data_IF_775328541338
#
_entry.id   IF_775328541338
#
_cell.length_a   1.000
_cell.length_b   1.000
_cell.length_c   1.000
_cell.angle_alpha   90.00
_cell.angle_beta   90.00
_cell.angle_gamma   90.00
#
_symmetry.space_group_name_H-M   'P 1'
#
loop_
_entity.id
_entity.type
_entity.pdbx_description
1 polymer ?
#
# COMPACT_ATOMS: atom_id res chain seq x y z
N UNK A 1 0.53 18.89 -22.53
CA UNK A 1 0.52 17.65 -21.63
C UNK A 1 1.00 16.04 -22.64
N UNK A 2 0.27 16.75 -23.84
CA UNK A 2 0.99 15.50 -24.86
C UNK A 2 2.28 15.30 -24.98
N UNK A 3 2.90 16.49 -25.17
CA UNK A 3 4.51 16.92 -25.82
C UNK A 3 4.92 16.26 -24.63
N UNK A 4 4.54 16.47 -23.39
CA UNK A 4 5.69 16.01 -22.11
C UNK A 4 5.60 14.00 -21.86
N UNK A 5 4.45 13.77 -22.19
CA UNK A 5 4.09 12.29 -21.98
C UNK A 5 4.58 11.89 -23.25
N UNK A 6 5.17 12.30 -24.49
CA UNK A 6 5.22 11.91 -25.83
C UNK A 6 6.99 12.19 -25.69
N UNK A 7 7.69 13.06 -24.70
CA UNK A 7 8.79 13.48 -24.74
C UNK A 7 8.93 12.07 -23.42
N UNK A 8 8.61 11.56 -22.94
CA UNK A 8 8.89 10.24 -21.82
C UNK A 8 9.18 10.78 -20.37
N UNK A 9 9.17 12.00 -20.12
CA UNK A 9 8.98 12.70 -18.89
C UNK A 9 8.45 12.50 -17.86
N UNK A 10 6.95 12.07 -18.09
CA UNK A 10 6.22 11.31 -16.82
C UNK A 10 6.57 9.97 -17.08
N UNK A 11 6.52 9.15 -16.31
CA UNK A 11 7.16 7.58 -16.66
C UNK A 11 5.46 7.17 -15.80
N UNK A 12 4.97 7.64 -14.93
CA UNK A 12 3.62 7.27 -13.78
C UNK A 12 2.67 8.08 -13.72
N UNK A 13 1.67 7.78 -13.47
CA UNK A 13 0.36 8.46 -13.19
C UNK A 13 -0.15 7.81 -12.08
N UNK A 14 0.15 8.53 -10.50
CA UNK A 14 -0.50 7.84 -9.35
C UNK A 14 -2.23 8.49 -9.29
N UNK A 15 -3.06 7.41 -9.52
CA UNK A 15 -4.13 8.10 -9.44
C UNK A 15 -5.00 7.86 -7.79
N UNK A 16 -4.94 9.10 -7.42
CA UNK A 16 -5.44 9.31 -6.31
C UNK A 16 -6.62 8.58 -6.31
N UNK A 17 -7.02 7.95 -5.19
CA UNK A 17 -8.09 7.32 -4.75
C UNK A 17 -8.77 7.12 -3.07
N UNK A 18 -8.68 8.13 -2.40
CA UNK A 18 -9.24 8.51 -1.60
C UNK A 18 -8.35 9.52 -0.22
N UNK A 19 -8.19 9.51 0.95
CA UNK A 19 -7.43 10.57 1.61
C UNK A 19 -5.69 10.28 0.97
N UNK A 20 -5.41 11.36 1.35
CA UNK A 20 -3.71 11.65 1.26
C UNK A 20 -3.49 11.11 -0.22
N UNK A 21 -5.04 10.19 -1.74
CA UNK A 21 -4.54 9.87 -2.77
C UNK A 21 -4.65 8.19 -2.53
N UNK A 22 -4.89 7.85 -1.23
CA UNK A 22 -4.76 6.22 -0.83
C UNK A 22 -6.02 5.53 -1.48
N UNK A 23 -5.94 4.17 -1.63
CA UNK A 23 -7.48 3.79 -1.78
C UNK A 23 -7.49 2.79 -0.32
N UNK A 24 -8.46 4.10 0.34
CA UNK A 24 -8.97 3.54 2.00
C UNK A 24 -10.16 4.55 2.73
N UNK A 25 -10.61 4.44 3.35
CA UNK A 25 -11.40 5.09 3.89
C UNK A 25 -10.86 6.09 4.97
N UNK A 26 -11.33 7.39 5.10
CA UNK A 26 -10.61 8.33 6.52
C UNK A 26 -10.92 8.06 8.07
N UNK A 27 -10.20 6.24 7.92
CA UNK A 27 -10.79 6.22 9.48
C UNK A 27 -9.89 6.68 10.63
N UNK A 28 -8.71 7.41 10.82
CA UNK A 28 -7.21 7.81 11.61
C UNK A 28 -7.79 8.94 11.12
N UNK A 29 -8.58 10.14 10.66
CA UNK A 29 -8.45 11.41 10.71
C UNK A 29 -7.60 12.02 12.41
N UNK A 30 -6.63 12.91 11.85
CA UNK A 30 -6.14 13.87 12.94
C UNK A 30 -6.86 15.01 13.24
N UNK A 31 -8.04 15.59 12.48
CA UNK A 31 -8.89 16.77 12.03
C UNK A 31 -10.05 16.47 12.98
N UNK A 32 -10.39 15.25 13.68
CA UNK A 32 -10.99 14.39 15.07
C UNK A 32 -10.62 13.83 15.85
N UNK A 33 -9.13 14.43 16.22
CA UNK A 33 -8.59 13.76 17.47
C UNK A 33 -8.13 12.23 17.44
N UNK A 34 -8.44 12.14 16.53
CA UNK A 34 -8.05 10.44 16.21
C UNK A 34 -6.21 10.64 16.28
N UNK A 35 -5.81 9.71 17.16
CA UNK A 35 -4.23 9.59 17.72
C UNK A 35 -3.72 7.89 17.50
N UNK A 36 -2.74 7.71 16.68
CA UNK A 36 -2.05 6.54 16.88
C UNK A 36 -1.93 5.80 18.36
N UNK A 37 -1.99 4.53 18.87
CA UNK A 37 -2.44 3.44 18.03
C UNK A 37 -3.76 3.10 17.74
N UNK A 38 -4.92 4.51 18.13
CA UNK A 38 -6.61 4.71 18.17
C UNK A 38 -6.80 3.14 17.13
N UNK A 39 -8.21 2.77 17.35
CA UNK A 39 -8.25 1.37 16.01
C UNK A 39 -8.91 2.60 14.66
N UNK A 40 -9.51 3.57 14.83
CA UNK A 40 -10.23 4.19 14.52
C UNK A 40 -11.43 4.21 14.30
N UNK A 41 -12.39 4.38 12.92
CA UNK A 41 -13.58 4.02 12.73
C UNK A 41 -14.12 3.88 11.78
N UNK A 42 -15.42 3.42 11.53
CA UNK A 42 -15.74 3.02 10.07
C UNK A 42 -16.55 4.36 9.69
N UNK A 43 -16.30 4.50 8.21
CA UNK A 43 -16.72 5.53 7.23
C UNK A 43 -17.64 5.46 6.12
N UNK A 44 -18.91 4.94 6.60
CA UNK A 44 -19.66 4.33 5.84
C UNK A 44 -21.08 4.99 6.13
N UNK A 45 -21.15 5.66 6.83
CA UNK A 45 -22.56 6.53 7.47
C UNK A 45 -23.10 7.70 7.07
N UNK A 46 -22.85 7.97 5.95
CA UNK A 46 -23.04 8.74 4.69
C UNK A 46 -25.19 8.23 4.14
N UNK A 47 -25.41 9.02 3.44
CA UNK A 47 -26.77 8.40 3.17
C UNK A 47 -26.82 7.49 1.79
N UNK A 48 -25.54 7.53 1.10
CA UNK A 48 -25.34 6.75 0.11
C UNK A 48 -25.25 5.32 0.12
N UNK A 49 -24.08 5.30 1.37
CA UNK A 49 -23.40 3.67 1.44
C UNK A 49 -24.61 3.20 2.79
N UNK A 50 -25.39 3.95 3.52
CA UNK A 50 -26.24 3.32 4.43
C UNK A 50 -27.32 2.78 3.64
N UNK A 51 -27.95 3.04 2.46
CA UNK A 51 -29.00 2.85 1.79
C UNK A 51 -28.23 1.62 0.88
N UNK A 52 -26.99 1.58 0.54
CA UNK A 52 -26.39 0.17 -0.02
C UNK A 52 -26.64 -0.37 0.31
N UNK A 53 -25.54 -0.61 1.72
CA UNK A 53 -25.75 -1.62 2.95
C UNK A 53 -27.18 -2.29 3.47
N UNK A 54 -28.06 -1.01 3.32
CA UNK A 54 -29.66 -1.84 3.66
C UNK A 54 -30.25 -2.77 2.33
N UNK A 55 -30.14 -2.07 1.02
CA UNK A 55 -30.34 -3.24 -0.08
C UNK A 55 -29.66 -4.43 0.07
N UNK A 56 -28.44 -4.59 0.14
CA UNK A 56 -26.99 -5.47 0.27
C UNK A 56 -28.13 -6.89 1.31
N UNK A 57 -28.08 -5.88 2.41
CA UNK A 57 -28.53 -6.61 3.52
C UNK A 57 -30.18 -7.28 3.28
N UNK A 58 -30.78 -6.66 2.93
CA UNK A 58 -32.03 -7.69 2.20
C UNK A 58 -31.93 -8.65 1.47
N UNK A 59 -31.06 -8.08 0.46
CA UNK A 59 -30.85 -9.03 -0.38
C UNK A 59 -29.97 -10.48 -0.11
N UNK A 60 -29.36 -10.25 1.16
CA UNK A 60 -29.34 -11.54 1.59
C UNK A 60 -30.06 -11.75 2.64
N UNK A 61 -30.83 -11.58 2.65
CA UNK A 61 -32.38 -12.66 3.58
C UNK A 61 -32.06 -11.71 4.82
N UNK A 62 -31.63 -10.62 4.99
CA UNK A 62 -31.27 -10.10 6.28
C UNK A 62 -31.48 -8.51 6.35
N UNK A 63 -33.03 -7.79 6.49
CA UNK A 63 -33.51 -6.74 6.23
C UNK A 63 -33.15 -6.40 7.40
N UNK A 64 -32.87 -7.16 8.69
CA UNK A 64 -33.19 -6.41 10.36
C UNK A 64 -31.47 -6.45 9.97
N UNK A 65 -30.60 -6.52 9.79
CA UNK A 65 -29.38 -6.32 9.76
C UNK A 65 -28.64 -4.47 9.18
N UNK A 66 -28.10 -3.67 9.98
CA UNK A 66 -27.89 -2.08 10.26
C UNK A 66 -25.93 -2.19 10.38
N UNK A 67 -25.43 -1.22 10.12
CA UNK A 67 -24.24 -1.01 10.37
C UNK A 67 -23.76 -0.96 11.51
N UNK A 68 -22.59 -1.29 12.17
CA UNK A 68 -22.21 -1.38 13.42
C UNK A 68 -22.26 -0.53 14.40
N UNK A 69 -22.78 -0.60 15.75
CA UNK A 69 -22.82 0.03 16.41
C UNK A 69 -22.35 -0.02 17.88
N UNK A 70 -21.19 -1.24 17.84
CA UNK A 70 -20.70 -1.64 18.72
C UNK A 70 -19.16 -1.58 18.63
N UNK A 71 -18.64 -0.85 17.49
CA UNK A 71 -17.12 -0.84 17.19
C UNK A 71 -16.36 0.20 18.12
N UNK A 72 -17.12 0.74 18.90
CA UNK A 72 -16.16 2.14 19.37
C UNK A 72 -16.23 2.95 18.74
N UNK A 73 -15.09 4.13 19.43
CA UNK A 73 -14.69 5.08 18.64
C UNK A 73 -12.85 5.43 18.08
N UNK A 74 -12.67 6.44 17.80
CA UNK A 74 -11.39 6.48 17.01
C UNK A 74 -10.16 5.79 17.58
N UNK A 75 -10.30 6.46 19.18
CA UNK A 75 -8.70 6.24 19.85
C UNK A 75 -9.24 4.80 20.65
N UNK A 76 -10.14 4.48 21.16
CA UNK A 76 -10.49 2.80 21.55
C UNK A 76 -9.10 1.70 21.19
N UNK A 77 -9.29 0.59 22.36
CA UNK A 77 -8.45 -0.30 21.61
C UNK A 77 -9.49 -1.34 21.34
N UNK A 78 -8.88 -2.36 20.80
CA UNK A 78 -10.11 -3.47 20.10
C UNK A 78 -10.59 -4.12 21.25
N UNK A 79 -9.56 -4.48 22.22
CA UNK A 79 -10.90 -5.32 23.67
C UNK A 79 -11.52 -4.75 24.23
N UNK A 80 -12.00 -2.94 24.12
CA UNK A 80 -12.79 -2.40 24.74
C UNK A 80 -14.25 -2.43 24.10
N UNK A 81 -13.68 -2.90 22.89
CA UNK A 81 -15.13 -3.13 21.83
C UNK A 81 -16.25 -4.20 21.97
N UNK A 82 -17.41 -4.16 21.69
CA UNK A 82 -18.24 -5.21 21.18
C UNK A 82 -17.46 -5.81 19.86
N UNK A 83 -17.45 -4.87 18.87
CA UNK A 83 -16.95 -5.55 17.56
C UNK A 83 -15.86 -6.19 17.48
N UNK A 84 -14.21 -5.52 17.77
CA UNK A 84 -13.38 -6.12 17.70
C UNK A 84 -12.61 -6.65 19.05
N UNK A 85 -13.43 -6.92 19.87
CA UNK A 85 -13.14 -7.45 21.43
C UNK A 85 -12.63 -9.33 20.80
N UNK A 86 -12.42 -10.02 21.70
CA UNK A 86 -12.48 -11.77 21.44
C UNK A 86 -13.82 -12.07 21.47
N UNK A 87 -13.99 -13.17 20.68
CA UNK A 87 -15.50 -13.23 20.44
C UNK A 87 -16.27 -12.50 19.51
N UNK A 88 -15.85 -10.96 19.09
CA UNK A 88 -16.94 -9.86 18.76
C UNK A 88 -17.49 -9.97 18.04
N UNK A 89 -18.42 -8.92 17.61
CA UNK A 89 -19.10 -9.25 16.23
C UNK A 89 -18.51 -9.42 15.08
N UNK A 90 -17.55 -8.96 14.82
CA UNK A 90 -16.50 -9.23 13.38
C UNK A 90 -16.35 -11.01 13.17
N UNK A 91 -16.63 -11.72 14.27
CA UNK A 91 -16.68 -13.05 13.67
C UNK A 91 -17.52 -13.50 13.44
N UNK A 92 -18.92 -13.06 13.51
CA UNK A 92 -20.11 -12.99 13.76
C UNK A 92 -20.87 -13.17 11.76
N UNK A 93 -22.00 -13.91 11.27
CA UNK A 93 -22.39 -13.70 10.17
C UNK A 93 -22.59 -12.37 9.58
N UNK A 94 -23.25 -11.52 10.75
CA UNK A 94 -23.36 -10.26 10.34
C UNK A 94 -22.18 -9.12 10.06
N UNK A 95 -21.04 -9.54 10.87
CA UNK A 95 -19.83 -8.50 10.57
C UNK A 95 -18.78 -9.18 10.05
N UNK A 96 -18.96 -10.13 9.44
CA UNK A 96 -18.28 -11.26 7.85
C UNK A 96 -19.17 -10.33 6.76
N UNK A 97 -20.48 -9.98 6.70
CA UNK A 97 -21.03 -9.83 5.92
C UNK A 97 -20.36 -8.17 5.76
N UNK A 98 -21.09 -7.51 7.12
CA UNK A 98 -20.64 -5.78 6.61
C UNK A 98 -18.98 -5.94 6.37
N UNK A 99 -18.08 -6.66 6.64
CA UNK A 99 -16.45 -6.39 6.20
C UNK A 99 -16.25 -6.81 4.91
N UNK A 100 -17.03 -7.75 4.58
CA UNK A 100 -16.70 -8.04 2.88
C UNK A 100 -17.50 -6.87 2.60
N UNK A 101 -18.64 -6.35 2.65
CA UNK A 101 -19.52 -5.16 1.77
C UNK A 101 -18.62 -4.16 1.96
N UNK A 102 -18.15 -3.65 3.34
CA UNK A 102 -17.62 -2.42 3.37
C UNK A 102 -16.14 -2.58 2.71
N UNK A 103 -15.21 -3.93 2.68
CA UNK A 103 -13.81 -3.89 1.66
C UNK A 103 -13.92 -3.91 0.20
N UNK A 104 -15.43 -4.32 0.01
CA UNK A 104 -15.92 -4.76 -1.60
C UNK A 104 -16.20 -3.46 -1.99
N UNK A 105 -16.42 -2.67 -1.52
CA UNK A 105 -17.09 -1.17 -1.78
C UNK A 105 -15.75 -0.06 -2.20
N UNK A 106 -14.63 -0.59 -1.42
CA UNK A 106 -12.79 0.01 -1.71
C UNK A 106 -12.36 -0.48 -3.00
N UNK A 107 -13.02 -2.03 -3.15
CA UNK A 107 -12.05 -2.52 -4.63
C UNK A 107 -13.26 -1.98 -6.06
N UNK A 108 -14.34 -2.19 -5.86
CA UNK A 108 -15.43 -1.67 -6.37
C UNK A 108 -14.65 0.02 -7.14
N UNK A 109 -14.79 0.72 -6.12
CA UNK A 109 -14.29 2.58 -6.16
C UNK A 109 -13.14 2.02 -6.96
N UNK A 110 -11.84 1.60 -6.47
CA UNK A 110 -10.59 1.35 -7.05
C UNK A 110 -10.76 0.70 -8.80
N UNK A 111 -11.53 -0.10 -8.73
CA UNK A 111 -11.38 -0.28 -9.76
C UNK A 111 -12.20 0.34 -11.33
N UNK A 112 -13.55 0.92 -11.04
CA UNK A 112 -14.15 1.87 -11.66
C UNK A 112 -13.04 3.31 -11.91
N UNK A 113 -12.47 3.54 -11.26
CA UNK A 113 -11.69 4.75 -11.66
C UNK A 113 -10.42 4.63 -12.37
N UNK A 114 -9.65 3.55 -11.70
CA UNK A 114 -8.61 2.95 -12.46
C UNK A 114 -9.15 2.25 -14.35
N UNK A 115 -9.91 1.61 -14.13
CA UNK A 115 -10.93 1.65 -15.58
C UNK A 115 -10.73 3.03 -16.46
N UNK A 116 -11.67 4.08 -15.97
CA UNK A 116 -11.91 5.24 -16.23
C UNK A 116 -9.76 5.98 -16.81
N UNK A 117 -8.99 5.66 -15.93
CA UNK A 117 -7.45 6.39 -16.01
C UNK A 117 -7.05 5.31 -17.25
N UNK A 118 -7.07 4.01 -17.10
CA UNK A 118 -6.67 2.91 -18.00
C UNK A 118 -6.99 3.82 -19.51
N UNK A 119 -8.22 4.23 -19.91
CA UNK A 119 -8.46 4.70 -20.93
C UNK A 119 -8.41 5.88 -21.32
N UNK A 120 -8.38 6.87 -20.30
CA UNK A 120 -8.11 8.47 -20.68
C UNK A 120 -6.28 8.23 -20.82
N UNK A 121 -4.92 7.30 -20.27
CA UNK A 121 -4.00 6.61 -20.85
C UNK A 121 -3.32 5.89 -21.60
N UNK A 122 -4.46 5.34 -22.35
CA UNK A 122 -4.32 4.19 -23.09
C UNK A 122 -3.49 4.50 -24.56
N UNK A 123 -2.39 4.18 -24.86
CA UNK A 123 -1.37 3.86 -25.80
C UNK A 123 -0.20 4.75 -25.43
N UNK A 124 -0.25 5.34 -24.23
CA UNK A 124 1.09 6.54 -23.59
C UNK A 124 1.74 5.34 -22.74
N UNK A 125 2.83 6.30 -23.09
CA UNK A 125 4.36 5.41 -22.14
C UNK A 125 4.45 5.79 -21.17
N UNK A 126 3.54 5.30 -20.16
CA UNK A 126 3.20 5.31 -18.48
C UNK A 126 2.64 4.42 -17.57
N UNK A 127 3.30 4.24 -16.39
CA UNK A 127 2.69 3.18 -15.72
C UNK A 127 1.11 4.04 -14.54
N UNK A 128 0.37 2.83 -14.63
CA UNK A 128 -0.76 4.18 -13.99
C UNK A 128 -0.42 3.21 -12.35
N UNK A 129 -0.70 3.65 -11.21
CA UNK A 129 -0.54 3.26 -9.68
C UNK A 129 -1.20 3.58 -9.15
N UNK A 130 -1.28 3.15 -8.07
CA UNK A 130 -2.42 2.89 -7.00
C UNK A 130 -2.22 2.73 -5.72
N UNK A 131 -2.20 4.18 -4.78
CA UNK A 131 -1.72 4.42 -3.68
C UNK A 131 -2.17 3.05 -2.51
N UNK A 132 -1.84 2.14 -1.94
CA UNK A 132 -2.15 1.54 -0.49
C UNK A 132 -1.60 2.10 1.00
N UNK A 133 -2.14 2.28 1.53
CA UNK A 133 -1.54 2.70 2.89
C UNK A 133 -1.37 1.73 4.06
N UNK A 134 -0.15 1.65 4.57
CA UNK A 134 0.52 1.13 5.31
C UNK A 134 0.07 0.96 6.75
N UNK A 135 -1.08 0.38 6.91
CA UNK A 135 -2.16 0.54 8.37
C UNK A 135 -1.28 -0.95 9.09
N UNK A 136 -0.26 -1.00 9.63
CA UNK A 136 0.81 -1.84 10.61
C UNK A 136 0.39 -2.87 11.43
N UNK A 137 -1.31 -2.40 11.41
CA UNK A 137 -2.22 -3.34 13.06
C UNK A 137 -3.10 -4.61 12.38
N UNK A 138 -3.13 -4.46 10.85
CA UNK A 138 -4.19 -5.89 10.43
C UNK A 138 -3.90 -5.79 8.62
N UNK A 139 -4.69 -7.26 8.36
CA UNK A 139 -4.23 -7.69 6.65
C UNK A 139 -5.30 -8.06 5.42
N UNK A 140 -5.51 -7.52 4.55
CA UNK A 140 -6.62 -7.52 3.83
C UNK A 140 -6.34 -7.28 2.06
N UNK A 141 -4.70 -7.28 2.11
CA UNK A 141 -4.29 -6.63 0.63
C UNK A 141 -4.49 -7.40 -0.73
N UNK A 142 -4.29 -8.35 -0.85
CA UNK A 142 -4.14 -9.36 -1.76
C UNK A 142 -4.94 -9.19 -3.28
N UNK A 143 -6.54 -9.02 -2.55
CA UNK A 143 -7.74 -8.58 -3.56
C UNK A 143 -7.35 -7.73 -4.45
N UNK A 144 -6.78 -6.22 -3.52
CA UNK A 144 -6.22 -5.25 -4.38
C UNK A 144 -5.55 -5.61 -5.04
N UNK A 145 -4.16 -6.18 -4.96
CA UNK A 145 -3.17 -6.44 -6.27
C UNK A 145 -4.00 -6.71 -7.61
N UNK A 146 -5.13 -7.91 -6.96
CA UNK A 146 -5.80 -9.06 -8.16
C UNK A 146 -6.28 -7.56 -8.97
N UNK A 147 -6.67 -7.02 -8.28
CA UNK A 147 -7.70 -6.05 -8.90
C UNK A 147 -7.05 -5.21 -9.84
N UNK A 148 -5.45 -4.36 -9.77
CA UNK A 148 -4.84 -3.67 -10.04
C UNK A 148 -4.09 -4.38 -11.38
N UNK A 149 -4.13 -5.99 -11.06
CA UNK A 149 -3.86 -6.57 -12.21
C UNK A 149 -4.32 -6.50 -13.66
N UNK A 150 -5.72 -6.24 -13.43
CA UNK A 150 -6.62 -6.33 -15.00
C UNK A 150 -6.05 -4.89 -15.63
N UNK A 151 -5.44 -3.57 -14.46
CA UNK A 151 -5.70 -2.91 -15.15
C UNK A 151 -3.62 -2.27 -15.68
N UNK A 152 -3.59 -3.09 -15.42
CA UNK A 152 -1.80 -3.12 -15.44
C UNK A 152 -1.31 -2.17 -14.76
N UNK A 153 -2.14 -1.89 -13.79
CA UNK A 153 -1.61 -1.07 -12.28
C UNK A 153 -0.29 -1.81 -11.83
N UNK A 154 0.58 -0.62 -10.96
CA UNK A 154 1.60 -0.86 -10.34
C UNK A 154 0.74 -0.80 -8.55
N UNK A 155 1.07 -1.59 -7.73
CA UNK A 155 0.91 -0.96 -6.09
C UNK A 155 1.77 -0.45 -5.79
N UNK A 156 1.22 0.55 -5.01
CA UNK A 156 2.15 1.87 -4.60
C UNK A 156 1.96 1.95 -2.82
N UNK A 157 3.02 1.09 -2.25
CA UNK A 157 3.08 1.07 -1.03
C UNK A 157 3.47 1.64 0.28
N UNK A 158 3.46 2.43 1.08
CA UNK A 158 3.48 3.60 2.01
C UNK A 158 4.24 2.71 3.53
N UNK A 159 5.33 3.24 3.80
CA UNK A 159 6.33 2.22 5.24
C UNK A 159 7.30 1.40 5.22
N UNK A 160 8.09 1.65 3.93
CA UNK A 160 9.08 0.71 3.75
C UNK A 160 10.17 0.96 4.52
N UNK A 161 10.00 2.01 5.07
CA UNK A 161 11.33 2.38 6.12
C UNK A 161 10.86 2.10 7.62
N UNK A 162 9.73 1.79 8.12
CA UNK A 162 9.53 1.08 9.15
C UNK A 162 10.58 -0.18 9.89
N UNK A 163 10.52 -0.17 11.35
CA UNK A 163 10.81 -1.54 11.72
C UNK A 163 10.31 -1.82 12.57
N UNK A 164 9.41 -3.23 13.18
CA UNK A 164 8.79 -2.83 14.35
C UNK A 164 9.56 -2.56 15.58
N UNK A 165 11.28 -2.79 16.04
CA UNK A 165 11.75 -2.44 16.99
C UNK A 165 11.70 -1.14 16.96
N UNK A 166 11.19 -0.24 16.12
CA UNK A 166 10.67 1.47 16.57
C UNK A 166 9.44 2.07 17.14
N UNK A 167 8.52 0.10 16.95
CA UNK A 167 7.22 0.14 17.85
C UNK A 167 7.00 0.39 19.19
N UNK A 168 6.33 0.55 19.71
CA UNK A 168 5.39 0.55 21.15
C UNK A 168 4.86 -1.02 20.92
N UNK A 169 5.23 -1.63 22.32
CA UNK A 169 4.58 -2.99 22.38
C UNK A 169 3.27 -2.91 22.45
N UNK A 170 2.52 -1.80 22.86
CA UNK A 170 1.06 -1.63 23.07
C UNK A 170 0.48 -1.16 21.91
N UNK A 171 1.11 -0.88 20.93
CA UNK A 171 0.48 -0.40 19.92
C UNK A 171 -0.08 -1.92 18.43
N UNK A 172 0.37 -3.05 18.76
CA UNK A 172 0.71 -4.43 17.96
C UNK A 172 1.06 -4.40 17.02
N UNK A 173 1.85 -3.26 16.68
CA UNK A 173 2.46 -2.71 15.48
C UNK A 173 3.21 -3.90 14.64
N UNK A 174 3.36 -4.62 13.21
CA UNK A 174 4.32 -5.13 12.50
C UNK A 174 4.21 -4.62 10.80
N UNK A 175 5.20 -3.52 11.54
CA UNK A 175 5.70 -2.89 9.50
C UNK A 175 5.87 -3.89 8.89
N UNK A 176 7.14 -4.70 9.56
CA UNK A 176 7.97 -5.25 8.18
C UNK A 176 7.27 -7.09 7.98
N UNK A 177 6.15 -6.90 8.55
CA UNK A 177 5.29 -8.46 8.30
C UNK A 177 4.00 -7.77 7.62
N UNK A 178 3.84 -6.51 7.32
CA UNK A 178 2.91 -6.60 6.80
C UNK A 178 3.87 -6.02 5.39
N UNK A 179 4.69 -4.70 5.46
CA UNK A 179 5.87 -5.25 4.03
C UNK A 179 5.80 -6.37 3.47
N UNK A 180 6.15 -7.01 4.25
CA UNK A 180 6.51 -8.93 3.37
C UNK A 180 5.13 -9.13 2.91
N UNK A 181 4.20 -9.45 3.72
CA UNK A 181 2.55 -9.36 3.45
C UNK A 181 2.04 -8.98 1.91
N UNK A 182 2.07 -7.57 1.55
CA UNK A 182 1.92 -6.59 0.71
C UNK A 182 2.76 -6.81 -0.36
N UNK A 183 3.59 -6.79 -0.38
CA UNK A 183 4.75 -6.84 -1.89
C UNK A 183 4.88 -8.21 -2.11
N UNK A 184 4.61 -9.50 -1.85
CA UNK A 184 4.58 -10.78 -2.29
C UNK A 184 2.97 -11.19 -2.32
N UNK A 185 2.04 -10.32 -1.61
CA UNK A 185 0.70 -10.31 -2.74
C UNK A 185 0.56 -9.72 -3.82
N UNK A 186 1.27 -8.43 -4.29
CA UNK A 186 1.59 -7.91 -5.67
C UNK A 186 2.41 -8.49 -6.57
N UNK A 187 3.43 -9.58 -6.30
CA UNK A 187 4.29 -10.39 -7.00
C UNK A 187 3.12 -11.99 -7.38
N UNK A 188 2.78 -11.74 -6.36
CA UNK A 188 2.32 -13.27 -6.45
C UNK A 188 1.17 -12.93 -7.42
N UNK A 189 0.47 -12.41 -7.78
CA UNK A 189 -0.61 -11.53 -8.73
C UNK A 189 -0.11 -10.73 -9.67
N UNK A 190 1.34 -11.19 -10.09
CA UNK A 190 2.46 -10.34 -11.39
C UNK A 190 1.98 -9.21 -11.60
N UNK A 191 1.94 -8.38 -10.67
CA UNK A 191 1.97 -6.83 -10.71
C UNK A 191 2.96 -6.34 -10.22
N UNK A 192 3.51 -4.80 -10.60
CA UNK A 192 5.04 -4.23 -10.20
C UNK A 192 4.05 -3.48 -8.36
N UNK A 193 5.20 -3.62 -8.25
CA UNK A 193 5.16 -2.92 -6.71
C UNK A 193 6.22 -2.12 -6.21
N UNK A 194 5.80 -0.65 -6.38
CA UNK A 194 6.62 0.37 -5.39
C UNK A 194 6.20 0.85 -4.45
N UNK A 195 6.93 1.79 -3.63
CA UNK A 195 6.80 2.34 -2.57
C UNK A 195 7.20 3.88 -1.94
N UNK A 196 7.01 3.87 -0.71
CA UNK A 196 7.23 5.41 -0.04
C UNK A 196 7.93 4.70 1.27
N UNK A 197 8.62 5.83 1.84
CA UNK A 197 8.70 5.91 3.08
C UNK A 197 7.52 6.65 3.63
N UNK A 198 6.75 6.31 4.69
CA UNK A 198 5.98 6.97 5.52
C UNK A 198 5.92 8.17 6.32
N UNK A 199 7.18 8.11 6.67
CA UNK A 199 7.72 9.56 7.96
C UNK A 199 9.25 9.72 7.04
N UNK A 200 9.64 11.30 7.51
CA UNK A 200 10.37 11.53 7.07
C UNK A 200 11.95 11.10 7.89
N UNK A 201 13.02 10.10 6.90
CA UNK A 201 14.23 9.71 7.68
C UNK A 201 15.39 9.76 6.79
N UNK A 202 16.01 10.25 7.64
CA UNK A 202 17.65 10.42 7.35
C UNK A 202 18.93 10.04 7.44
N UNK A 203 18.38 8.96 8.63
CA UNK A 203 19.78 7.29 9.13
C UNK A 203 19.49 6.58 8.13
N UNK A 204 20.58 5.80 8.31
CA UNK A 204 20.85 4.67 8.26
C UNK A 204 20.26 3.35 7.87
N UNK A 205 19.29 3.60 9.45
CA UNK A 205 19.18 2.14 9.94
C UNK A 205 17.19 2.36 8.64
N UNK A 206 16.78 3.65 8.63
CA UNK A 206 15.69 3.63 7.71
C UNK A 206 15.85 3.65 6.30
N UNK A 207 17.13 3.65 5.56
CA UNK A 207 17.68 3.53 4.63
C UNK A 207 17.88 2.29 4.45
N UNK A 208 18.63 1.58 4.88
CA UNK A 208 18.60 0.16 5.35
C UNK A 208 17.85 -0.87 5.21
N UNK A 209 16.89 -0.28 5.86
CA UNK A 209 15.04 -1.05 5.89
C UNK A 209 14.62 -0.85 4.23
N UNK A 210 14.89 0.33 3.75
CA UNK A 210 14.29 0.36 2.27
C UNK A 210 14.96 -0.44 1.07
N UNK A 211 16.35 -0.16 1.54
CA UNK A 211 16.74 -1.38 0.49
C UNK A 211 17.04 -2.69 0.79
N UNK A 212 16.37 -3.40 2.31
CA UNK A 212 16.20 -4.21 2.53
C UNK A 212 14.78 -4.90 1.28
N UNK A 213 13.92 -3.54 2.05
CA UNK A 213 12.31 -4.08 0.89
C UNK A 213 12.51 -4.07 -0.56
N UNK A 214 13.13 -3.03 -1.08
CA UNK A 214 13.43 -3.03 -2.36
C UNK A 214 14.30 -4.48 -3.26
N UNK A 215 14.72 -5.03 -2.44
CA UNK A 215 15.60 -6.20 -3.01
C UNK A 215 15.76 -6.67 -1.88
N UNK A 216 14.47 -7.89 -1.74
CA UNK A 216 14.49 -8.64 -0.14
C UNK A 216 15.19 -9.69 -0.05
N UNK A 217 15.85 -9.86 -1.28
CA UNK A 217 16.90 -11.08 -1.51
C UNK A 217 18.38 -10.60 -2.23
N UNK A 218 18.61 -9.30 -1.97
CA UNK A 218 19.77 -8.89 -2.34
C UNK A 218 19.91 -8.45 -4.05
N UNK A 219 21.41 -8.22 -4.31
CA UNK A 219 21.15 -8.47 -5.68
C UNK A 219 21.74 -9.66 -6.61
N UNK A 220 21.46 -9.48 -7.71
CA UNK A 220 21.19 -10.71 -8.64
C UNK A 220 23.25 -10.59 -9.59
N UNK A 221 24.23 -11.40 -9.13
CA UNK A 221 25.29 -10.80 -10.04
C UNK A 221 25.26 -11.52 -11.55
N UNK A 222 24.17 -12.66 -11.82
CA UNK A 222 23.73 -13.72 -12.84
C UNK A 222 22.11 -12.99 -13.44
N UNK A 223 22.01 -11.70 -13.45
CA UNK A 223 20.48 -11.60 -13.84
C UNK A 223 19.62 -10.74 -12.93
N UNK A 224 18.66 -10.31 -13.62
CA UNK A 224 17.81 -9.56 -12.62
C UNK A 224 17.39 -10.42 -11.42
N UNK A 225 17.00 -9.56 -10.02
CA UNK A 225 16.83 -10.03 -8.82
C UNK A 225 15.59 -10.88 -8.74
N UNK A 226 15.59 -11.96 -8.11
CA UNK A 226 14.47 -12.40 -8.01
C UNK A 226 13.21 -12.05 -8.08
N UNK A 227 12.98 -10.98 -6.70
CA UNK A 227 12.29 -10.54 -6.18
C UNK A 227 12.93 -8.70 -6.47
N UNK A 228 12.18 -7.70 -6.66
CA UNK A 228 12.85 -6.17 -6.78
C UNK A 228 11.01 -5.35 -7.01
N UNK A 229 11.47 -4.10 -6.14
CA UNK A 229 10.59 -3.21 -6.36
C UNK A 229 10.83 -2.47 -7.57
N UNK A 230 9.94 -2.11 -8.27
CA UNK A 230 9.87 -1.46 -9.46
C UNK A 230 10.25 0.23 -9.29
N UNK A 231 10.02 0.77 -8.43
CA UNK A 231 10.93 2.12 -7.82
C UNK A 231 10.36 2.18 -6.59
N UNK A 232 10.73 3.41 -6.16
CA UNK A 232 11.21 4.03 -4.27
C UNK A 232 11.21 5.87 -4.92
N UNK A 233 10.28 6.04 -3.79
CA UNK A 233 9.88 7.44 -3.77
C UNK A 233 10.24 7.78 -2.54
N UNK A 234 11.21 8.86 -2.82
CA UNK A 234 11.60 9.53 -0.83
C UNK A 234 10.55 10.56 -0.37
N UNK A 235 10.57 10.24 0.38
CA UNK A 235 9.34 11.63 1.66
C UNK A 235 10.11 12.36 2.28
N UNK A 236 10.49 13.72 2.05
CA UNK A 236 10.40 14.33 1.10
C UNK A 236 11.57 15.22 0.94
N UNK A 237 11.72 15.89 -0.60
CA UNK A 237 12.72 17.15 -0.73
C UNK A 237 12.30 18.24 0.59
N UNK A 238 13.52 18.65 1.16
CA UNK A 238 13.45 19.56 2.63
C UNK A 238 14.44 19.63 2.68
N UNK A 239 14.75 21.58 3.11
CA UNK A 239 16.13 21.76 3.90
C UNK A 239 16.78 20.76 4.66
N UNK A 240 16.19 20.21 5.74
CA UNK A 240 16.61 18.83 6.64
C UNK A 240 17.39 18.04 5.60
N UNK A 241 16.69 17.47 4.47
CA UNK A 241 17.47 16.65 3.83
C UNK A 241 18.74 17.08 2.66
N UNK A 242 18.48 18.30 2.94
CA UNK A 242 19.63 18.55 2.00
C UNK A 242 20.95 19.77 2.54
N UNK A 243 20.86 19.54 4.40
CA UNK A 243 22.13 19.33 5.20
C UNK A 243 23.05 18.72 4.76
N UNK A 244 24.32 19.12 5.25
CA UNK A 244 25.13 18.37 4.34
C UNK A 244 25.64 17.03 4.96
N UNK A 245 25.45 16.89 6.06
CA UNK A 245 25.58 15.52 6.40
C UNK A 245 24.38 14.37 6.06
N UNK A 246 22.83 15.14 6.14
CA UNK A 246 21.95 14.13 5.64
C UNK A 246 22.11 13.73 4.03
N UNK A 247 22.46 14.85 3.35
CA UNK A 247 22.22 14.71 1.97
C UNK A 247 23.71 14.06 1.22
N UNK A 248 24.84 13.74 2.18
CA UNK A 248 25.66 12.78 1.61
C UNK A 248 25.22 11.53 1.88
N UNK A 249 24.54 10.90 3.25
CA UNK A 249 23.89 9.76 3.45
C UNK A 249 23.06 9.30 2.33
N UNK A 250 21.91 10.28 2.02
CA UNK A 250 21.49 10.62 1.45
C UNK A 250 21.78 9.48 -0.44
N UNK A 251 23.03 10.23 -0.73
CA UNK A 251 23.85 10.40 -1.88
C UNK A 251 23.88 8.73 -2.20
N UNK A 252 24.23 8.23 -0.71
CA UNK A 252 25.00 6.93 -0.54
C UNK A 252 23.42 6.16 -0.70
N UNK A 253 22.84 6.23 -0.06
CA UNK A 253 21.67 5.47 -0.06
C UNK A 253 21.03 5.29 -1.70
N UNK A 254 20.89 6.55 -2.34
CA UNK A 254 20.99 6.47 -4.26
C UNK A 254 21.23 5.57 -4.63
N UNK A 255 22.75 5.38 -4.16
CA UNK A 255 23.81 5.12 -5.03
C UNK A 255 23.85 3.47 -5.15
N UNK A 256 23.11 3.14 -3.31
CA UNK A 256 23.01 1.58 -3.14
C UNK A 256 21.83 1.19 -3.90
N UNK A 257 20.44 1.75 -3.82
CA UNK A 257 19.51 2.11 -4.39
C UNK A 257 19.40 0.85 -5.89
N UNK A 258 20.86 2.16 -6.53
CA UNK A 258 20.59 1.63 -8.35
C UNK A 258 22.56 0.38 -8.41
N UNK A 259 22.43 -0.12 -7.14
CA UNK A 259 23.32 -1.50 -6.84
C UNK A 259 24.65 -0.90 -7.58
N UNK A 260 24.99 -0.08 -6.81
CA UNK A 260 26.26 0.99 -7.12
C UNK A 260 26.76 1.15 -8.36
N UNK A 261 25.38 1.19 -9.51
CA UNK A 261 25.94 1.65 -10.61
C UNK A 261 25.84 3.27 -11.07
N UNK A 262 26.25 3.73 -12.22
CA UNK A 262 25.86 4.79 -12.42
C UNK A 262 24.01 5.01 -12.76
N UNK A 263 23.90 6.67 -12.34
CA UNK A 263 22.44 6.41 -12.73
C UNK A 263 22.23 6.44 -14.56
N UNK A 264 21.42 5.40 -14.74
CA UNK A 264 20.99 5.27 -16.33
C UNK A 264 19.23 5.49 -16.02
N UNK A 265 19.50 6.51 -17.12
CA UNK A 265 18.19 7.02 -17.65
C UNK A 265 17.25 6.17 -18.93
N UNK A 266 18.33 4.90 -19.84
CA UNK A 266 17.76 4.06 -20.26
C UNK A 266 16.58 2.60 -19.51
N UNK A 267 16.86 2.69 -18.26
CA UNK A 267 16.28 2.11 -17.25
C UNK A 267 14.31 2.48 -16.84
N UNK A 268 15.14 3.59 -17.59
CA UNK A 268 12.95 4.03 -17.10
C UNK A 268 12.25 3.94 -18.09
N UNK A 269 12.37 3.25 -19.32
CA UNK A 269 11.91 3.33 -20.31
C UNK A 269 10.95 2.31 -20.59
N UNK A 270 9.39 2.80 -20.27
CA UNK A 270 8.28 2.64 -19.74
C UNK A 270 7.27 1.50 -21.22
N UNK A 271 6.97 1.05 -21.49
CA UNK A 271 6.05 0.23 -22.84
C UNK A 271 4.68 1.23 -22.67
N UNK A 272 3.98 1.04 -23.85
CA UNK A 272 3.19 1.53 -24.23
C UNK A 272 1.64 1.11 -23.17
N UNK A 273 0.99 1.86 -22.41
CA UNK A 273 -0.22 1.38 -21.64
C UNK A 273 -1.21 0.44 -22.32
N UNK A 274 -1.36 -0.50 -21.56
CA UNK A 274 -2.14 -1.40 -22.51
C UNK A 274 -3.81 -1.37 -21.99
N UNK A 275 -4.54 -1.88 -22.95
CA UNK A 275 -6.29 -1.27 -21.80
C UNK A 275 -6.38 -2.33 -21.51
N UNK A 276 -7.54 -2.34 -20.48
CA UNK A 276 -7.59 -2.96 -19.23
C UNK A 276 -8.41 -4.10 -19.60
N UNK A 277 -7.88 -5.56 -18.92
CA UNK A 277 -8.49 -7.02 -19.13
C UNK A 277 -10.29 -7.00 -19.05
N UNK A 278 -10.67 -8.15 -18.94
CA UNK A 278 -12.08 -8.18 -18.86
C UNK A 278 -12.28 -8.47 -17.48
N UNK A 279 -13.23 -7.66 -16.71
CA UNK A 279 -13.82 -7.16 -15.58
C UNK A 279 -14.06 -8.67 -15.08
N UNK A 280 -13.08 -8.60 -13.26
CA UNK A 280 -12.83 -9.87 -12.45
C UNK A 280 -14.11 -9.89 -11.42
N UNK A 281 -14.85 -10.66 -11.47
CA UNK A 281 -16.31 -10.54 -10.62
C UNK A 281 -15.86 -10.58 -9.26
N UNK A 282 -16.26 -10.19 -8.32
CA UNK A 282 -15.84 -9.77 -6.98
C UNK A 282 -15.56 -11.29 -6.04
N UNK A 283 -16.88 -12.36 -6.46
CA UNK A 283 -16.07 -13.49 -5.72
C UNK A 283 -14.83 -14.33 -6.40
N UNK A 284 -14.14 -14.05 -7.40
CA UNK A 284 -12.95 -14.21 -8.08
C UNK A 284 -11.82 -13.36 -7.44
N UNK A 285 -12.50 -11.85 -7.13
CA UNK A 285 -11.19 -11.15 -5.94
C UNK A 285 -10.94 -11.58 -4.86
N UNK A 286 -12.17 -12.23 -4.66
CA UNK A 286 -11.87 -12.64 -2.89
C UNK A 286 -11.50 -14.26 -2.55
N UNK A 287 -11.30 -14.89 -3.82
CA UNK A 287 -10.82 -16.10 -3.86
C UNK A 287 -8.99 -15.55 -3.39
N UNK A 288 -8.84 -14.48 -3.95
CA UNK A 288 -7.09 -14.19 -3.21
C UNK A 288 -7.23 -13.54 -1.56
N UNK A 289 -8.47 -13.63 -1.40
CA UNK A 289 -8.10 -13.31 0.55
C UNK A 289 -7.87 -14.91 1.08
N UNK A 290 -7.21 -15.84 0.28
CA UNK A 290 -6.81 -17.18 1.13
C UNK A 290 -5.40 -16.78 1.17
N UNK A 291 -5.34 -16.77 2.83
CA UNK A 291 -3.93 -16.75 3.20
C UNK A 291 -2.76 -17.88 1.96
N UNK A 292 -2.14 -16.20 1.99
CA UNK A 292 -0.34 -17.12 1.45
C UNK A 292 1.05 -17.08 2.36
N UNK A 293 1.99 -18.12 2.62
CA UNK A 293 3.17 -17.65 2.64
C UNK A 293 3.95 -16.58 2.28
N UNK A 294 4.39 -15.29 2.65
CA UNK A 294 5.19 -14.47 2.25
C UNK A 294 6.97 -15.06 1.10
N UNK A 295 7.17 -14.61 0.71
CA UNK A 295 8.27 -14.54 0.18
C UNK A 295 9.05 -14.76 1.06
N UNK A 296 10.50 -15.50 1.38
CA UNK A 296 11.41 -14.94 2.45
C UNK A 296 12.29 -13.86 1.99
N UNK A 297 12.17 -13.05 3.09
CA UNK A 297 13.34 -11.33 3.51
C UNK A 297 14.72 -12.41 4.01
N UNK A 298 15.37 -11.51 3.11
CA UNK A 298 16.90 -11.65 4.18
C UNK A 298 16.57 -10.79 5.43
N UNK A 299 17.41 -11.20 6.80
CA UNK A 299 17.42 -10.57 7.54
C UNK A 299 18.00 -8.48 7.47
N UNK A 300 19.23 -8.79 6.39
CA UNK A 300 19.62 -7.23 6.12
C UNK A 300 19.99 -6.84 5.08
N UNK A 301 19.91 -6.03 4.42
CA UNK A 301 20.12 -5.45 2.87
C UNK A 301 22.13 -6.05 2.39
N UNK A 302 21.89 -6.57 1.19
CA UNK A 302 23.54 -6.91 1.01
C UNK A 302 24.30 -5.40 0.37
N UNK A 303 23.35 -4.05 0.42
CA UNK A 303 24.03 -3.04 0.27
C UNK A 303 23.88 -1.96 1.25
N UNK A 304 24.30 -2.22 2.42
CA UNK A 304 23.91 -0.88 3.35
C UNK A 304 24.86 0.09 2.82
N UNK A 305 24.04 1.19 3.59
CA UNK A 305 24.65 2.80 3.45
C UNK A 305 25.76 2.56 4.58
N UNK A 306 25.88 1.96 5.16
CA UNK A 306 26.94 1.55 6.36
C UNK A 306 27.17 2.70 7.21
N UNK A 307 27.76 2.75 8.72
CA UNK A 307 27.74 3.75 9.41
C UNK A 307 28.65 4.99 8.56
N UNK A 308 28.00 5.59 8.79
CA UNK A 308 29.32 6.96 7.88
C UNK A 308 29.91 7.42 9.13
N UNK A 309 31.55 7.12 9.62
CA UNK A 309 32.61 7.64 10.23
C UNK A 309 32.19 9.10 10.29
N UNK A 310 31.54 9.46 10.87
CA UNK A 310 31.52 11.12 11.39
C UNK A 310 30.08 11.13 12.42
N UNK A 311 30.63 10.75 13.51
CA UNK A 311 30.43 10.98 14.74
C UNK A 311 31.54 12.18 15.24
#
# INVERSE_FOLDING_TARGET
>A
MSDILEAGTIIDIEVGLGPAGELRYPSYPESQGWKFPGIGEFQCYDKYLRKDFKEAATKAGHPEWDLPDDAGTYNDTPEKTGFFGSNGTYQTEKGKFFLTWYSNKLLDHGDQILEEANKAFLGCKVKLAAKVSGIHWWDGYRPIARMLSRHHGTLNFTCLEMRDADQSAEAKSAPQELVQQVLSGGWTENIDVAGENALSRYDAAGYNQILLNARPNGVNQNGPPKLKMAGVTYLRLSDELLKPKNFSIFKTFVKKMHADLDYSREVTDVAPLQRSKPKIPINKLLDATKPIKPFPWDEETDMSVGVTSAD
#
